data_IF_703509053935
#
_entry.id   IF_703509053935
#
_cell.length_a   1.000
_cell.length_b   1.000
_cell.length_c   1.000
_cell.angle_alpha   90.00
_cell.angle_beta   90.00
_cell.angle_gamma   90.00
#
_symmetry.space_group_name_H-M   'P 1'
#
loop_
_entity.id
_entity.type
_entity.pdbx_description
1 polymer ?
#
# COMPACT_ATOMS: atom_id res chain seq x y z
N UNK A 1 9.81 14.58 14.64
CA UNK A 1 8.24 14.73 14.59
C UNK A 1 7.47 13.74 13.01
N UNK A 2 8.46 14.62 11.77
CA UNK A 2 8.14 14.26 10.85
C UNK A 2 8.83 12.42 10.21
N UNK A 3 9.22 12.50 10.89
CA UNK A 3 10.30 10.63 10.60
C UNK A 3 8.78 9.82 11.38
N UNK A 4 8.42 10.11 12.22
CA UNK A 4 6.98 9.32 13.13
C UNK A 4 5.93 9.08 12.03
N UNK A 5 5.60 10.21 11.46
CA UNK A 5 4.41 10.35 11.01
C UNK A 5 4.86 9.62 9.08
N UNK A 6 5.60 9.90 8.89
CA UNK A 6 6.44 9.23 7.56
C UNK A 6 6.10 7.09 7.92
N UNK A 7 6.82 6.75 8.98
CA UNK A 7 6.84 5.51 9.66
C UNK A 7 5.36 4.69 9.60
N UNK A 8 4.77 5.40 10.46
CA UNK A 8 3.32 5.26 10.14
C UNK A 8 2.30 5.20 8.94
N UNK A 9 2.58 6.09 8.29
CA UNK A 9 2.08 5.74 7.10
C UNK A 9 2.36 4.50 5.60
N UNK A 10 3.81 4.36 6.14
CA UNK A 10 4.33 3.10 5.25
C UNK A 10 4.10 2.31 6.25
N UNK A 11 3.96 1.71 7.68
CA UNK A 11 3.95 1.02 8.05
C UNK A 11 2.16 0.08 7.86
N UNK A 12 1.58 1.40 7.58
CA UNK A 12 0.19 0.93 7.59
C UNK A 12 -0.19 0.42 5.88
N UNK A 13 0.68 1.00 4.91
CA UNK A 13 1.02 0.38 3.45
C UNK A 13 0.89 -0.75 3.75
N UNK A 14 2.10 -1.18 4.23
CA UNK A 14 2.84 -2.45 4.07
C UNK A 14 1.99 -3.71 5.35
N UNK A 15 1.26 -3.54 5.79
CA UNK A 15 0.13 -4.05 6.25
C UNK A 15 -1.03 -4.33 5.39
N UNK A 16 -1.69 -3.52 4.55
CA UNK A 16 -2.23 -3.78 3.60
C UNK A 16 -1.54 -4.69 2.68
N UNK A 17 -0.36 -4.23 2.54
CA UNK A 17 0.06 -5.27 0.91
C UNK A 17 0.49 -6.52 1.67
N UNK A 18 0.70 -6.56 3.00
CA UNK A 18 1.19 -8.29 4.00
C UNK A 18 0.01 -9.00 3.98
N UNK A 19 -1.25 -8.15 3.63
CA UNK A 19 -3.07 -9.16 3.97
C UNK A 19 -3.18 -10.05 2.42
N UNK A 20 -2.50 -8.64 1.10
CA UNK A 20 -2.54 -9.52 0.05
C UNK A 20 -1.61 -10.81 -0.08
N UNK A 21 -0.34 -10.53 -0.20
CA UNK A 21 1.10 -11.49 0.09
C UNK A 21 0.48 -12.97 0.80
N UNK A 22 -0.58 -12.50 1.64
CA UNK A 22 -0.86 -13.74 2.45
C UNK A 22 -1.93 -14.55 1.72
N UNK A 23 -2.76 -13.78 1.53
CA UNK A 23 -3.75 -14.34 0.61
C UNK A 23 -3.58 -15.36 -1.04
N UNK A 24 -2.70 -14.10 -1.29
CA UNK A 24 -2.45 -15.11 -3.08
C UNK A 24 -1.07 -15.27 -2.82
N UNK A 25 -0.47 -15.26 -2.14
CA UNK A 25 0.89 -16.13 -2.62
C UNK A 25 1.33 -17.17 -1.57
N UNK A 26 1.74 -18.22 -2.01
CA UNK A 26 2.68 -19.77 -1.18
C UNK A 26 4.00 -19.56 -1.50
N UNK A 27 4.60 -19.49 -0.37
CA UNK A 27 5.93 -19.63 -0.57
C UNK A 27 6.89 -18.35 -1.20
N UNK A 28 5.90 -16.65 -1.36
CA UNK A 28 6.21 -16.08 -2.15
C UNK A 28 5.87 -16.19 -3.85
N UNK A 29 5.25 -16.84 -4.20
CA UNK A 29 4.70 -16.92 -5.79
C UNK A 29 3.48 -17.16 -5.67
N UNK A 30 2.87 -16.86 -6.39
CA UNK A 30 1.15 -15.58 -6.52
C UNK A 30 0.43 -17.20 -7.32
N UNK A 31 -0.24 -17.66 -6.21
CA UNK A 31 -0.57 -19.14 -6.87
C UNK A 31 -2.02 -19.15 -7.21
N UNK A 32 -2.66 -17.88 -7.20
CA UNK A 32 -4.09 -17.31 -7.48
C UNK A 32 -4.20 -15.74 -8.60
N UNK A 33 -5.05 -16.13 -9.41
CA UNK A 33 -4.56 -14.67 -10.42
C UNK A 33 -5.27 -13.50 -9.53
N UNK A 34 -4.89 -12.48 -9.38
CA UNK A 34 -5.45 -11.32 -8.66
C UNK A 34 -6.62 -10.90 -9.12
N UNK A 35 -8.02 -11.02 -8.40
CA UNK A 35 -9.43 -10.69 -8.58
C UNK A 35 -9.40 -9.58 -8.89
N UNK A 36 -10.48 -8.47 -9.75
CA UNK A 36 -10.80 -7.43 -9.66
C UNK A 36 -10.94 -6.58 -8.02
N UNK A 37 -12.02 -7.10 -7.61
CA UNK A 37 -12.10 -6.45 -5.58
C UNK A 37 -11.18 -6.30 -5.37
N UNK A 38 -9.50 -7.02 -5.48
CA UNK A 38 -8.31 -7.00 -4.72
C UNK A 38 -7.24 -5.75 -5.34
N UNK A 39 -7.33 -5.95 -6.81
CA UNK A 39 -6.65 -5.26 -7.57
C UNK A 39 -7.43 -3.01 -6.99
N UNK A 40 -8.67 -3.22 -7.01
CA UNK A 40 -9.19 -2.34 -6.78
C UNK A 40 -8.71 -1.56 -5.34
N UNK A 41 -8.79 -2.90 -4.19
CA UNK A 41 -8.37 -2.71 -3.13
C UNK A 41 -6.97 -2.12 -2.98
N UNK A 42 -6.01 -2.39 -3.90
CA UNK A 42 -4.17 -2.00 -3.91
C UNK A 42 -4.57 -0.69 -4.28
N UNK A 43 -5.12 -0.87 -5.43
CA UNK A 43 -5.09 0.69 -5.60
C UNK A 43 -5.49 2.05 -4.82
N UNK A 44 -6.80 1.54 -4.11
CA UNK A 44 -7.37 2.29 -2.89
C UNK A 44 -6.30 2.65 -1.79
N UNK A 45 -5.73 1.62 -1.52
CA UNK A 45 -4.63 1.59 -0.44
C UNK A 45 -3.68 2.12 -0.62
N UNK A 46 -3.18 2.38 -2.08
CA UNK A 46 -2.22 3.48 -2.39
C UNK A 46 -2.34 4.85 -2.27
N UNK A 47 -3.43 5.18 -2.90
CA UNK A 47 -4.19 6.54 -3.02
C UNK A 47 -4.63 6.79 -1.46
N UNK A 48 -4.85 5.80 -0.86
CA UNK A 48 -5.03 6.49 0.66
C UNK A 48 -3.46 7.01 1.42
N UNK A 49 -2.24 6.06 0.58
CA UNK A 49 -1.57 6.15 1.65
C UNK A 49 -0.57 7.81 1.11
N UNK A 50 -1.03 8.07 -0.62
CA UNK A 50 -0.53 9.13 -1.15
C UNK A 50 -1.28 10.31 -0.46
N UNK A 51 -2.63 10.58 0.24
CA UNK A 51 -3.42 11.45 0.24
C UNK A 51 -2.23 11.67 1.96
N UNK A 52 -2.51 10.46 2.90
CA UNK A 52 -1.97 10.53 4.03
C UNK A 52 -0.42 11.36 3.78
N UNK A 53 0.60 10.99 2.81
CA UNK A 53 1.32 11.74 2.44
C UNK A 53 1.81 13.47 2.65
N UNK A 54 0.41 13.61 1.35
CA UNK A 54 0.06 15.07 1.28
C UNK A 54 -0.78 15.97 2.54
N UNK A 55 -1.44 15.40 3.05
CA UNK A 55 -1.56 15.84 4.66
C UNK A 55 -0.68 15.76 5.60
N UNK A 56 0.65 15.26 5.32
CA UNK A 56 2.01 15.77 6.01
C UNK A 56 2.43 16.12 5.14
N UNK A 57 2.10 17.16 4.58
CA UNK A 57 3.07 18.00 3.93
C UNK A 57 4.32 17.30 2.74
N UNK A 58 4.42 16.02 2.74
CA UNK A 58 5.16 15.37 1.25
C UNK A 58 4.35 15.23 0.07
N UNK A 59 4.66 15.99 -0.80
CA UNK A 59 4.36 15.67 -2.44
C UNK A 59 5.20 14.73 -2.65
N UNK A 60 4.36 13.82 -2.80
CA UNK A 60 5.17 12.51 -3.86
C UNK A 60 5.31 13.00 -5.56
N UNK A 61 6.68 13.16 -5.79
CA UNK A 61 6.43 13.09 -7.31
C UNK A 61 6.44 11.54 -7.76
N UNK A 62 5.06 11.35 -8.57
CA UNK A 62 5.70 9.86 -9.21
C UNK A 62 5.83 10.01 -10.80
N UNK A 63 6.88 9.62 -11.34
CA UNK A 63 7.00 9.35 -12.57
C UNK A 63 6.17 8.32 -12.83
N UNK A 64 4.98 8.42 -13.61
CA UNK A 64 4.39 7.23 -14.82
C UNK A 64 4.91 7.43 -15.95
#
# INVERSE_FOLDING_TARGET
MKNKKVKGILEGFNNNMRVIMTHFTEDGEVTEPISVDMAEFIINSWNETVEKFGNAGIELESEI
#
